data_IF_829481627417
#
_entry.id   IF_829481627417
#
_cell.length_a   1.000
_cell.length_b   1.000
_cell.length_c   1.000
_cell.angle_alpha   90.00
_cell.angle_beta   90.00
_cell.angle_gamma   90.00
#
_symmetry.space_group_name_H-M   'P 1'
#
loop_
_entity.id
_entity.type
_entity.pdbx_description
1 polymer ?
#
# COMPACT_ATOMS: atom_id res chain seq x y z
N UNK A 1 -16.48 3.23 -6.31
CA UNK A 1 -15.42 3.63 -7.09
C UNK A 1 -14.07 3.23 -6.35
N UNK A 2 -13.16 3.62 -7.18
CA UNK A 2 -11.62 2.90 -7.18
C UNK A 2 -11.18 3.23 -5.76
N UNK A 3 -11.39 4.67 -5.67
CA UNK A 3 -11.01 5.77 -4.57
C UNK A 3 -10.91 4.90 -3.15
N UNK A 4 -12.36 4.42 -2.65
CA UNK A 4 -13.10 4.14 -1.49
C UNK A 4 -12.52 2.44 -1.73
N UNK A 5 -12.27 1.70 -2.33
CA UNK A 5 -11.99 0.56 -1.98
C UNK A 5 -10.20 0.76 -1.98
N UNK A 6 -9.47 1.99 -2.61
CA UNK A 6 -8.15 1.73 -1.81
C UNK A 6 -8.30 2.71 -0.61
N UNK A 7 -9.16 3.54 -0.37
CA UNK A 7 -9.17 4.07 1.25
C UNK A 7 -9.36 2.96 2.45
N UNK A 8 -10.51 1.85 1.78
CA UNK A 8 -11.27 0.39 2.65
C UNK A 8 -9.64 -0.22 3.02
N UNK A 9 -8.55 -0.41 1.65
CA UNK A 9 -7.27 -1.37 1.99
C UNK A 9 -6.11 -0.73 2.65
N UNK A 10 -6.23 0.83 2.47
CA UNK A 10 -5.21 1.49 3.52
C UNK A 10 -5.68 1.16 4.79
N UNK A 11 -6.74 1.71 5.24
CA UNK A 11 -7.35 1.77 7.00
C UNK A 11 -7.43 0.32 7.21
N UNK A 12 -7.51 -0.73 6.37
CA UNK A 12 -8.10 -2.35 7.12
C UNK A 12 -6.51 -2.76 7.59
N UNK A 13 -5.46 -2.37 6.61
CA UNK A 13 -3.87 -2.02 7.17
C UNK A 13 -3.49 -1.48 8.01
N UNK A 14 -3.92 0.09 8.48
CA UNK A 14 -3.70 0.35 9.26
C UNK A 14 -4.65 -0.23 10.91
N UNK A 15 -5.75 -0.27 10.76
CA UNK A 15 -5.86 -1.36 11.77
C UNK A 15 -5.36 -2.81 11.99
N UNK A 16 -4.81 -3.03 11.06
CA UNK A 16 -4.46 -4.62 11.57
C UNK A 16 -3.10 -4.62 11.80
N UNK A 17 -2.52 -3.13 12.02
CA UNK A 17 -0.79 -2.46 12.42
C UNK A 17 -0.07 -3.64 11.09
N UNK A 18 -0.31 -3.68 9.52
CA UNK A 18 0.48 -3.86 8.83
C UNK A 18 1.65 -2.97 8.51
N UNK A 19 2.81 -3.73 8.29
CA UNK A 19 4.30 -2.88 7.55
C UNK A 19 3.81 -2.51 6.02
N UNK A 20 3.73 -3.72 5.66
CA UNK A 20 3.25 -4.04 4.25
C UNK A 20 1.98 -4.21 3.43
N UNK A 21 1.89 -4.03 2.54
CA UNK A 21 0.34 -4.58 1.77
C UNK A 21 1.18 -4.64 0.25
N UNK A 22 1.18 -5.77 -0.48
CA UNK A 22 1.51 -6.80 -1.51
C UNK A 22 -0.04 -7.06 -2.29
N UNK A 23 0.09 -6.33 -3.50
CA UNK A 23 -0.89 -6.24 -4.56
C UNK A 23 -0.11 -7.55 -5.90
N UNK A 24 -0.53 -8.63 -5.42
CA UNK A 24 0.25 -9.65 -6.17
C UNK A 24 -0.51 -10.49 -7.20
N UNK A 25 -0.02 -10.46 -8.66
CA UNK A 25 -1.02 -11.26 -10.02
C UNK A 25 -0.47 -12.73 -9.46
N UNK A 26 -1.53 -13.50 -9.14
CA UNK A 26 -1.49 -15.21 -8.77
C UNK A 26 -2.51 -15.35 -10.08
N UNK A 27 -2.10 -16.56 -10.80
CA UNK A 27 -2.90 -17.52 -11.84
C UNK A 27 -3.90 -16.34 -12.55
N UNK A 28 -5.00 -16.30 -12.67
CA UNK A 28 -5.79 -15.20 -13.20
C UNK A 28 -6.62 -14.23 -12.01
N UNK A 29 -6.36 -14.03 -11.12
CA UNK A 29 -6.42 -13.13 -10.36
C UNK A 29 -5.32 -12.54 -9.73
N UNK A 30 -6.05 -11.19 -8.48
CA UNK A 30 -4.65 -10.75 -8.00
C UNK A 30 -4.62 -11.20 -6.38
N UNK A 31 -3.74 -11.80 -5.36
CA UNK A 31 -4.35 -11.31 -4.17
C UNK A 31 -3.60 -10.12 -3.25
N UNK A 32 -4.18 -10.04 -2.97
CA UNK A 32 -4.24 -9.05 -1.80
C UNK A 32 -3.02 -9.77 -0.06
N UNK A 33 -2.42 -9.13 -0.18
CA UNK A 33 -1.73 -9.56 1.12
C UNK A 33 -0.73 -8.32 2.18
N UNK A 34 -0.86 -8.65 3.05
CA UNK A 34 -0.22 -7.96 4.44
C UNK A 34 0.58 -8.66 5.20
N UNK A 35 1.44 -7.69 5.51
CA UNK A 35 2.34 -7.79 6.08
C UNK A 35 2.36 -7.51 7.77
N UNK A 36 1.86 -8.43 9.05
CA UNK A 36 1.30 -8.62 9.96
C UNK A 36 2.47 -8.75 10.88
N UNK A 37 3.14 -8.04 11.68
CA UNK A 37 4.46 -8.65 12.21
C UNK A 37 5.02 -8.83 11.18
N UNK A 38 5.58 -10.44 11.97
CA UNK A 38 6.75 -11.31 10.75
C UNK A 38 5.98 -12.57 10.06
N UNK A 39 4.56 -12.28 9.42
CA UNK A 39 3.60 -12.75 8.70
C UNK A 39 3.43 -12.27 7.37
N UNK A 40 3.02 -13.16 6.52
CA UNK A 40 2.57 -12.41 4.45
C UNK A 40 0.59 -13.02 5.19
N UNK A 41 0.06 -12.81 5.57
CA UNK A 41 -1.47 -13.23 5.09
C UNK A 41 -2.22 -12.49 3.94
N UNK A 42 -2.74 -13.97 3.56
CA UNK A 42 -3.85 -13.40 2.61
C UNK A 42 -5.03 -12.98 2.93
N UNK A 43 -5.48 -11.28 2.43
CA UNK A 43 -6.58 -10.25 2.72
C UNK A 43 -8.02 -11.29 2.37
N UNK A 44 -7.59 -10.72 0.95
CA UNK A 44 -8.79 -10.97 -0.08
C UNK A 44 -7.83 -11.34 -1.59
N UNK A 45 -8.99 -11.81 -2.54
CA UNK A 45 -8.65 -12.17 -3.94
C UNK A 45 -9.64 -11.40 -4.90
N UNK A 46 -8.89 -10.30 -5.89
CA UNK A 46 -9.76 -9.76 -6.44
C UNK A 46 -9.41 -10.16 -7.60
N UNK A 47 -9.94 -9.51 -9.09
CA UNK A 47 -10.46 -9.60 -10.12
C UNK A 47 -8.96 -8.55 -10.85
N UNK A 48 -8.12 -8.96 -11.51
CA UNK A 48 -7.30 -8.32 -12.62
C UNK A 48 -7.55 -6.96 -12.63
N UNK A 49 -9.07 -6.95 -13.72
CA UNK A 49 -9.13 -5.09 -13.87
C UNK A 49 -9.12 -3.94 -12.93
N UNK A 50 -9.75 -4.97 -11.98
CA UNK A 50 -10.04 -3.91 -10.16
C UNK A 50 -8.91 -3.89 -10.02
N UNK A 51 -8.06 -5.28 -9.61
CA UNK A 51 -6.69 -4.51 -9.25
C UNK A 51 -6.00 -3.53 -10.17
N UNK A 52 -6.14 -4.00 -11.50
CA UNK A 52 -5.04 -2.89 -11.83
C UNK A 52 -5.40 -1.46 -12.21
N UNK A 53 -6.80 -1.17 -12.12
CA UNK A 53 -7.19 0.23 -11.51
C UNK A 53 -6.87 0.95 -10.06
N UNK A 54 -6.55 -0.46 -9.36
CA UNK A 54 -6.37 0.40 -7.90
C UNK A 54 -4.80 0.41 -7.92
N UNK A 55 -3.72 0.25 -8.68
CA UNK A 55 -2.71 -0.21 -8.51
C UNK A 55 -2.62 1.45 -9.55
N UNK A 56 -3.30 1.56 -10.60
CA UNK A 56 -2.92 2.55 -11.05
C UNK A 56 -3.25 4.35 -10.44
N UNK A 57 -4.79 3.78 -9.56
CA UNK A 57 -5.03 4.59 -8.69
C UNK A 57 -3.66 5.24 -7.77
N UNK A 58 -3.05 4.51 -7.21
CA UNK A 58 -1.49 4.76 -6.17
C UNK A 58 -0.05 4.78 -7.05
N UNK A 59 -0.60 4.46 -8.10
CA UNK A 59 0.39 5.39 -8.95
C UNK A 59 0.25 7.02 -9.65
N UNK A 60 -1.00 6.95 -9.64
CA UNK A 60 -0.89 8.68 -9.70
C UNK A 60 -0.78 9.35 -8.06
N UNK A 61 -1.00 9.25 -7.70
CA UNK A 61 -0.98 9.75 -6.33
C UNK A 61 -0.02 9.72 -5.96
N UNK A 62 1.22 8.88 -6.33
CA UNK A 62 2.42 8.70 -5.53
C UNK A 62 3.64 9.90 -7.11
N UNK A 63 3.04 10.20 -8.07
CA UNK A 63 3.48 10.43 -9.21
C UNK A 63 4.26 9.92 -9.55
N UNK A 64 3.95 8.16 -9.57
CA UNK A 64 4.38 7.34 -10.83
C UNK A 64 3.68 7.06 -12.12
N UNK A 65 4.50 6.91 -13.06
CA UNK A 65 4.01 6.65 -14.28
C UNK A 65 2.86 5.33 -15.03
N UNK A 66 1.79 6.19 -15.41
CA UNK A 66 0.33 5.17 -15.26
C UNK A 66 0.43 4.02 -16.34
N UNK A 67 1.28 4.76 -17.63
CA UNK A 67 1.31 4.04 -18.97
C UNK A 67 2.52 2.86 -19.02
N UNK A 68 3.75 3.38 -17.99
CA UNK A 68 4.93 2.09 -17.78
C UNK A 68 4.24 1.27 -16.56
N UNK A 69 4.31 0.05 -17.37
CA UNK A 69 3.84 -1.46 -16.56
C UNK A 69 4.59 -2.18 -16.66
N UNK A 70 6.09 -2.09 -17.12
CA UNK A 70 7.02 -3.02 -17.35
C UNK A 70 7.86 -2.60 -16.44
N UNK A 71 8.22 -1.66 -16.24
CA UNK A 71 9.99 -1.23 -15.95
C UNK A 71 9.14 -1.31 -13.65
N UNK A 72 10.23 -1.58 -13.38
CA UNK A 72 10.57 -1.29 -11.94
C UNK A 72 10.08 0.14 -11.57
N UNK A 73 9.13 0.83 -10.61
CA UNK A 73 8.86 2.08 -10.56
C UNK A 73 8.84 2.46 -8.63
N UNK A 74 9.44 3.70 -8.47
CA UNK A 74 9.38 3.37 -7.06
C UNK A 74 8.81 5.11 -6.63
N UNK A 75 7.83 4.96 -5.75
CA UNK A 75 7.31 6.23 -5.35
C UNK A 75 6.81 6.58 -4.05
N UNK A 76 6.68 7.45 -3.72
CA UNK A 76 6.28 8.04 -1.98
C UNK A 76 5.33 9.27 -2.10
N UNK A 77 4.30 9.18 -1.12
CA UNK A 77 3.32 9.88 -0.75
C UNK A 77 2.87 10.03 0.51
N UNK A 78 1.93 11.02 0.91
CA UNK A 78 1.28 11.03 1.87
C UNK A 78 -0.14 10.61 1.46
N UNK A 79 -0.99 9.41 2.00
CA UNK A 79 -2.46 9.23 1.70
C UNK A 79 -3.29 9.32 2.42
N UNK A 80 -4.38 9.87 2.33
CA UNK A 80 -5.72 10.60 2.97
C UNK A 80 -6.23 9.17 3.25
N UNK A 81 -7.04 8.63 4.15
CA UNK A 81 -8.10 7.77 4.67
C UNK A 81 -9.19 7.90 5.46
N UNK A 82 -10.24 9.46 4.99
CA UNK A 82 -10.73 10.05 5.93
C UNK A 82 -9.97 11.07 6.08
N UNK A 83 -10.23 11.86 7.37
CA UNK A 83 -9.25 12.72 7.90
C UNK A 83 -8.45 12.65 8.17
N UNK A 84 -7.63 11.25 8.26
CA UNK A 84 -6.20 11.45 8.37
C UNK A 84 -5.61 10.82 7.55
N UNK A 85 -4.15 10.97 7.88
CA UNK A 85 -3.15 10.77 6.52
C UNK A 85 -1.59 9.72 6.76
N UNK A 86 -1.46 8.78 5.89
CA UNK A 86 -0.58 8.46 6.31
C UNK A 86 0.84 8.12 5.09
N UNK A 87 2.36 8.29 5.60
CA UNK A 87 3.33 8.30 4.48
C UNK A 87 3.42 6.62 4.08
N UNK A 88 3.52 6.79 2.92
CA UNK A 88 3.57 5.64 2.04
C UNK A 88 4.81 5.45 0.86
N UNK A 89 5.56 3.80 1.01
CA UNK A 89 6.15 3.68 0.06
C UNK A 89 6.01 2.93 -0.64
N UNK A 90 5.95 3.41 -2.02
CA UNK A 90 5.17 1.96 -2.97
C UNK A 90 6.36 1.64 -4.23
N UNK A 91 6.30 0.77 -4.40
CA UNK A 91 7.34 -0.19 -5.55
C UNK A 91 6.23 -1.16 -6.17
N UNK A 92 6.49 -0.40 -7.50
CA UNK A 92 5.88 -1.58 -8.47
C UNK A 92 6.78 -2.33 -9.16
N UNK A 93 6.19 -3.44 -9.86
CA UNK A 93 6.98 -4.53 -11.31
C UNK A 93 6.45 -5.04 -11.70
N UNK A 94 6.65 -4.78 -13.16
CA UNK A 94 5.86 -5.72 -14.44
C UNK A 94 6.18 -7.16 -14.24
N UNK A 95 5.24 -7.89 -14.88
CA UNK A 95 5.74 -9.05 -14.83
C UNK A 95 6.09 -9.65 -16.07
N UNK A 96 6.21 -10.49 -17.05
CA UNK A 96 6.07 -10.53 -18.41
C UNK A 96 4.71 -10.85 -18.83
N UNK A 97 4.15 -10.96 -18.65
CA UNK A 97 2.52 -11.02 -18.81
C UNK A 97 1.95 -9.36 -19.22
N UNK A 98 2.59 -8.51 -18.86
CA UNK A 98 2.00 -7.15 -18.65
C UNK A 98 1.02 -6.91 -17.43
N UNK A 99 1.23 -7.40 -15.89
CA UNK A 99 0.87 -7.31 -14.66
C UNK A 99 1.78 -7.10 -14.18
N UNK A 100 1.03 -5.90 -13.22
CA UNK A 100 1.91 -5.42 -12.38
C UNK A 100 1.59 -5.73 -10.96
N UNK A 101 2.96 -6.20 -10.17
CA UNK A 101 2.68 -6.26 -8.69
C UNK A 101 2.78 -4.83 -8.49
N UNK A 102 2.40 -4.34 -7.02
CA UNK A 102 3.09 -3.19 -6.57
C UNK A 102 2.44 -3.58 -4.46
N UNK A 103 3.41 -2.97 -4.38
CA UNK A 103 4.16 -3.13 -2.89
C UNK A 103 3.94 -1.60 -2.28
N UNK A 104 3.30 -1.14 -1.09
CA UNK A 104 2.75 -0.62 -0.32
C UNK A 104 3.26 -0.55 0.88
N UNK A 105 4.67 0.03 1.28
CA UNK A 105 4.98 0.45 2.33
C UNK A 105 4.75 1.21 3.68
N UNK A 106 3.82 1.43 4.73
CA UNK A 106 2.90 1.94 5.18
C UNK A 106 4.75 3.11 6.59
N UNK A 107 4.89 3.74 6.18
CA UNK A 107 6.13 3.96 7.31
C UNK A 107 4.80 4.67 8.53
N UNK A 108 5.68 4.00 9.28
CA UNK A 108 4.61 4.48 10.84
C UNK A 108 5.07 5.87 11.43
N UNK A 109 4.14 6.73 11.46
CA UNK A 109 3.69 8.29 12.42
C UNK A 109 4.75 7.73 13.19
N UNK A 110 5.56 8.65 13.77
CA UNK A 110 6.50 8.59 14.94
C UNK A 110 5.60 8.23 16.59
N UNK A 111 5.89 7.20 16.82
CA UNK A 111 5.53 6.70 18.10
C UNK A 111 5.81 7.67 19.29
N UNK A 112 4.55 8.29 20.02
CA UNK A 112 4.06 9.05 20.84
C UNK A 112 4.19 8.14 22.06
N UNK A 113 5.40 8.06 22.68
CA UNK A 113 5.80 7.74 24.04
C UNK A 113 5.70 8.93 24.68
N UNK A 114 4.37 8.16 25.38
CA UNK A 114 3.57 8.72 26.71
C UNK A 114 4.21 8.56 27.97
N UNK A 115 5.71 9.17 28.05
CA UNK A 115 6.60 8.75 29.33
C UNK A 115 5.89 9.80 30.40
N UNK A 116 4.65 9.61 31.76
CA UNK A 116 4.51 10.23 33.14
C UNK A 116 4.79 11.81 32.56
N UNK A 117 3.95 12.40 31.61
CA UNK A 117 3.79 14.05 31.24
C UNK A 117 5.44 14.42 30.19
N UNK A 118 5.79 13.55 29.41
CA UNK A 118 7.11 14.45 28.53
C UNK A 118 6.80 13.88 27.54
N UNK A 119 6.51 14.44 26.22
CA UNK A 119 6.37 14.51 24.83
C UNK A 119 8.36 13.88 24.46
N UNK A 120 8.33 13.14 24.06
CA UNK A 120 9.69 12.92 23.68
C UNK A 120 9.37 12.21 22.09
N UNK A 121 10.02 12.73 21.39
CA UNK A 121 9.86 12.43 19.99
C UNK A 121 11.22 12.00 19.26
N UNK A 122 10.93 11.33 19.53
CA UNK A 122 12.86 9.74 18.79
C UNK A 122 12.49 10.15 17.18
N UNK A 123 13.03 10.52 16.62
CA UNK A 123 13.32 9.89 14.96
C UNK A 123 14.08 9.13 14.96
N UNK A 124 13.50 7.88 14.23
CA UNK A 124 14.66 7.18 13.78
C UNK A 124 15.01 6.68 12.53
#
# INVERSE_FOLDING_TARGET
>A
MVQNLAKEIIFEAIRLDAQDIYMIPKDNNYNLLMRINDERRLVSVHQCDSMASIISHFKFVSGMNIGEKRRIQIGSCDYFYGEEKVSLRLSSVGDYQNRESLVIRLLHKKIKIYIIGLIIEIDC
#
